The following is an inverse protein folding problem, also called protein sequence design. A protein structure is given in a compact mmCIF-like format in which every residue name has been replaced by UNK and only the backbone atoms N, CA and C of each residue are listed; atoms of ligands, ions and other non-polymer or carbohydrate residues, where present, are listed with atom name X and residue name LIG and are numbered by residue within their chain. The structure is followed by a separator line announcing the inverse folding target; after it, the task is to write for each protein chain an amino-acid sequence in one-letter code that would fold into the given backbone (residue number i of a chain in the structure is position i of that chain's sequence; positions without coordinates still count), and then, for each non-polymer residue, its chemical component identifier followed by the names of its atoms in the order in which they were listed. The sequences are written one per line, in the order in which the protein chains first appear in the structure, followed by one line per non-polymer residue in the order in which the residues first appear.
data_IF_485703727016
#
_entry.id   IF_485703727016
#
_cell.length_a   1.000
_cell.length_b   1.000
_cell.length_c   1.000
_cell.angle_alpha   90.00
_cell.angle_beta   90.00
_cell.angle_gamma   90.00
#
_symmetry.space_group_name_H-M   'P 1'
#
loop_
_entity.id
_entity.type
_entity.pdbx_description
1 polymer ?
#
# COMPACT_ATOMS: atom_id res chain seq x y z
N UNK A 1 16.21 -13.31 7.37
CA UNK A 1 15.76 -11.95 7.50
C UNK A 1 14.21 -12.05 7.05
N UNK A 2 13.54 -13.24 6.47
CA UNK A 2 12.37 -13.25 6.58
C UNK A 2 12.39 -14.77 7.38
N UNK A 3 11.43 -14.55 8.60
CA UNK A 3 11.27 -15.59 9.42
C UNK A 3 9.80 -16.02 9.59
N UNK A 4 9.23 -15.38 8.88
CA UNK A 4 7.67 -15.81 8.66
C UNK A 4 7.25 -15.09 7.56
N UNK A 5 5.24 -16.03 7.21
CA UNK A 5 4.69 -15.48 6.59
C UNK A 5 4.27 -13.99 6.13
N UNK A 6 4.24 -13.19 7.61
CA UNK A 6 4.19 -11.99 7.73
C UNK A 6 5.10 -11.16 7.05
N UNK A 7 6.25 -11.38 7.06
CA UNK A 7 7.66 -10.63 6.92
C UNK A 7 7.35 -10.62 4.97
N UNK A 8 6.97 -11.96 4.46
CA UNK A 8 7.16 -12.14 3.14
C UNK A 8 6.15 -11.16 2.73
N UNK A 9 4.92 -10.53 3.23
CA UNK A 9 3.77 -10.02 2.67
C UNK A 9 4.40 -8.40 2.74
N UNK A 10 4.81 -7.92 3.82
CA UNK A 10 4.97 -6.87 4.42
C UNK A 10 6.64 -6.76 3.00
N UNK A 11 7.63 -7.25 2.78
CA UNK A 11 8.23 -7.00 2.09
C UNK A 11 7.92 -6.70 0.57
N UNK A 12 7.08 -7.98 0.43
CA UNK A 12 6.29 -7.73 -1.39
C UNK A 12 5.67 -6.21 -1.65
N UNK A 13 4.40 -5.76 -0.60
CA UNK A 13 3.67 -4.61 0.03
C UNK A 13 5.05 -3.36 -0.26
N UNK A 14 6.03 -3.71 0.65
CA UNK A 14 7.19 -2.46 0.31
C UNK A 14 8.34 -2.42 -1.17
N UNK A 15 8.57 -3.60 -1.43
CA UNK A 15 8.99 -3.39 -2.83
C UNK A 15 7.55 -2.88 -3.78
N UNK A 16 6.67 -3.37 -3.75
CA UNK A 16 5.60 -2.95 -4.93
C UNK A 16 5.28 -1.20 -4.43
N UNK A 17 5.49 -0.85 -3.61
CA UNK A 17 5.45 0.66 -3.07
C UNK A 17 6.54 1.27 -3.68
N UNK A 18 7.53 1.08 -3.63
CA UNK A 18 9.01 1.49 -4.27
C UNK A 18 8.50 1.50 -5.39
N UNK A 19 8.42 0.79 -6.16
CA UNK A 19 8.67 0.43 -7.90
C UNK A 19 6.90 1.41 -8.09
N UNK A 20 5.90 1.68 -7.55
CA UNK A 20 5.24 2.53 -7.83
C UNK A 20 5.49 3.64 -7.82
N UNK A 21 6.22 3.84 -6.31
CA UNK A 21 6.39 5.47 -6.08
C UNK A 21 7.66 6.27 -6.79
N UNK A 22 8.11 5.16 -7.50
CA UNK A 22 9.47 5.36 -8.37
C UNK A 22 8.71 6.06 -10.15
N UNK A 23 7.65 4.96 -10.31
CA UNK A 23 7.25 4.88 -11.86
C UNK A 23 6.39 6.29 -11.78
N UNK A 24 6.03 6.73 -10.74
CA UNK A 24 5.16 7.74 -10.91
C UNK A 24 5.89 9.07 -10.56
N UNK A 25 7.10 9.27 -10.00
CA UNK A 25 7.82 9.97 -10.17
C UNK A 25 8.68 9.80 -12.02
N UNK A 26 9.10 9.03 -12.50
CA UNK A 26 9.66 9.31 -13.83
C UNK A 26 8.68 9.23 -14.94
N UNK A 27 7.74 8.52 -14.32
CA UNK A 27 6.54 8.85 -15.80
C UNK A 27 5.07 8.25 -14.88
N UNK A 28 4.99 9.50 -14.65
CA UNK A 28 3.65 10.35 -14.07
C UNK A 28 2.16 9.73 -14.95
N UNK A 29 2.37 10.29 -16.37
CA UNK A 29 1.74 9.36 -17.05
C UNK A 29 1.19 8.14 -17.52
N UNK A 30 2.05 7.29 -17.14
CA UNK A 30 1.97 5.79 -17.17
C UNK A 30 0.66 5.41 -15.81
N UNK A 31 0.99 6.04 -14.46
CA UNK A 31 0.34 5.77 -13.74
C UNK A 31 -0.87 6.46 -13.72
N UNK A 32 -1.32 7.82 -14.43
CA UNK A 32 -2.91 8.07 -14.57
C UNK A 32 -3.34 7.17 -15.75
N UNK A 33 -3.02 6.94 -16.24
CA UNK A 33 -3.25 5.83 -17.55
C UNK A 33 -3.66 4.59 -16.62
N UNK A 34 -3.09 3.75 -15.99
CA UNK A 34 -3.57 2.34 -14.79
C UNK A 34 -4.48 3.44 -13.87
N UNK A 35 -4.59 4.07 -13.47
CA UNK A 35 -6.45 4.35 -13.04
C UNK A 35 -6.71 4.67 -13.54
N UNK A 36 -6.83 4.72 -15.01
CA UNK A 36 -7.83 5.34 -16.27
C UNK A 36 -8.28 6.47 -15.58
N UNK A 37 -7.52 7.77 -15.24
CA UNK A 37 -7.02 8.81 -15.86
C UNK A 37 -7.26 9.51 -16.85
N UNK A 38 -7.72 10.87 -17.21
CA UNK A 38 -7.03 11.28 -18.56
C UNK A 38 -5.55 12.20 -18.28
N UNK A 39 -5.07 11.68 -19.60
CA UNK A 39 -3.76 11.95 -19.69
C UNK A 39 -3.84 13.78 -20.39
N UNK A 40 -4.01 14.96 -19.61
CA UNK A 40 -3.18 16.06 -20.33
C UNK A 40 -1.59 16.27 -21.13
N UNK A 41 -1.47 16.32 -22.38
CA UNK A 41 -0.01 16.68 -21.89
C UNK A 41 0.42 18.03 -21.63
N UNK A 42 1.31 17.92 -21.47
CA UNK A 42 2.51 18.78 -20.21
C UNK A 42 2.28 20.13 -20.52
N UNK A 43 2.48 20.28 -21.84
CA UNK A 43 2.45 21.37 -22.43
C UNK A 43 1.07 22.12 -22.97
N UNK A 44 0.08 21.48 -22.31
CA UNK A 44 -1.49 22.22 -22.37
C UNK A 44 -2.16 22.08 -21.23
N UNK A 45 -1.50 21.52 -20.11
CA UNK A 45 -1.56 21.72 -18.82
C UNK A 45 -1.96 23.46 -18.54
N UNK A 46 -3.22 23.74 -17.73
CA UNK A 46 -3.67 25.05 -17.91
C UNK A 46 -3.02 25.24 -16.30
N UNK A 47 -2.79 27.05 -15.75
CA UNK A 47 -2.50 27.50 -14.93
C UNK A 47 -3.33 26.53 -13.45
N UNK A 48 -3.35 26.26 -12.55
CA UNK A 48 -4.29 25.55 -11.44
C UNK A 48 -4.21 24.09 -11.76
N UNK A 49 -3.74 23.60 -12.81
CA UNK A 49 -3.69 22.01 -12.97
C UNK A 49 -2.26 21.52 -12.17
N UNK A 50 -2.83 21.13 -10.59
CA UNK A 50 -1.87 21.06 -9.62
C UNK A 50 -2.37 19.40 -9.48
N UNK A 51 -2.72 18.56 -10.73
CA UNK A 51 -2.56 16.58 -10.50
C UNK A 51 -0.91 16.58 -10.71
N UNK A 52 -0.29 16.76 -11.33
CA UNK A 52 1.30 16.50 -11.77
C UNK A 52 2.25 16.65 -10.19
N UNK A 53 1.81 17.94 -9.45
CA UNK A 53 2.34 17.85 -8.29
C UNK A 53 1.99 16.86 -7.33
N UNK A 54 0.37 16.90 -6.97
CA UNK A 54 -0.32 15.93 -6.10
C UNK A 54 0.06 14.51 -6.18
N UNK A 55 0.55 14.15 -7.29
CA UNK A 55 0.75 12.91 -7.92
C UNK A 55 2.27 12.58 -7.58
N UNK A 56 3.15 13.83 -7.91
CA UNK A 56 4.63 13.83 -7.33
C UNK A 56 4.85 13.52 -5.72
N UNK A 57 3.34 14.00 -5.06
CA UNK A 57 3.72 14.15 -3.44
C UNK A 57 3.23 12.93 -3.09
N UNK A 58 2.62 12.56 -3.36
CA UNK A 58 1.83 10.99 -3.94
C UNK A 58 2.46 9.85 -3.84
N UNK A 59 3.74 9.98 -5.28
CA UNK A 59 4.51 8.83 -5.27
C UNK A 59 6.02 9.45 -4.43
N UNK A 60 6.47 10.02 -4.15
CA UNK A 60 6.81 10.27 -2.70
C UNK A 60 6.54 9.49 -1.58
N UNK A 61 5.22 9.73 -0.94
CA UNK A 61 4.51 8.93 0.12
C UNK A 61 4.51 7.51 -0.34
N UNK A 62 4.72 7.04 -1.57
CA UNK A 62 4.53 5.67 -1.95
C UNK A 62 5.89 5.13 -1.87
N UNK A 63 7.29 5.90 -2.25
CA UNK A 63 8.53 5.22 -2.26
C UNK A 63 8.69 4.94 -0.29
N UNK A 64 8.30 6.31 -0.02
CA UNK A 64 8.45 6.36 1.70
C UNK A 64 7.94 5.26 2.40
N UNK A 65 6.79 4.80 2.44
CA UNK A 65 5.90 3.88 2.94
C UNK A 65 6.64 2.46 2.36
N UNK A 66 7.16 2.26 0.91
CA UNK A 66 7.78 1.64 0.75
C UNK A 66 9.11 1.19 1.21
N UNK A 67 10.26 2.01 1.83
CA UNK A 67 11.16 2.01 2.68
C UNK A 67 10.87 1.73 4.29
N UNK A 68 9.72 2.25 4.78
CA UNK A 68 9.32 2.12 5.79
C UNK A 68 9.01 0.68 6.02
N UNK A 69 8.18 0.25 5.34
CA UNK A 69 7.83 -1.47 5.15
C UNK A 69 9.59 -2.26 5.06
N UNK A 70 10.49 -1.82 4.63
CA UNK A 70 11.90 -2.90 4.09
C UNK A 70 12.19 -2.23 5.46
N UNK A 71 12.32 -1.41 6.03
CA UNK A 71 13.13 -1.42 7.81
C UNK A 71 11.74 -2.17 8.80
N UNK A 72 10.70 -2.10 8.50
CA UNK A 72 10.19 -3.14 9.69
C UNK A 72 10.38 -4.77 9.33
N UNK A 73 10.67 -4.84 7.79
CA UNK A 73 11.26 -6.12 7.76
C UNK A 73 12.44 -6.67 8.01
N UNK A 74 13.53 -5.92 8.47
CA UNK A 74 14.71 -5.88 8.55
C UNK A 74 14.96 -5.87 10.43
N UNK A 75 14.32 -5.22 10.90
CA UNK A 75 13.85 -4.90 12.13
C UNK A 75 12.83 -5.86 12.91
N UNK A 76 12.11 -6.92 12.33
CA UNK A 76 11.35 -7.42 13.25
C UNK A 76 9.86 -7.01 13.21
N UNK A 77 9.84 -5.59 13.61
CA UNK A 77 8.87 -4.66 13.83
C UNK A 77 7.27 -5.03 13.58
N UNK A 78 6.63 -6.35 13.76
CA UNK A 78 5.79 -7.38 13.93
C UNK A 78 4.45 -5.77 14.64
N UNK A 79 4.45 -5.01 15.96
CA UNK A 79 3.38 -4.20 16.22
C UNK A 79 3.24 -3.00 14.49
N UNK A 80 4.15 -2.83 13.99
CA UNK A 80 3.54 -2.52 12.90
C UNK A 80 3.26 -2.96 11.46
N UNK A 81 3.46 -3.91 11.53
CA UNK A 81 2.91 -4.85 10.46
C UNK A 81 0.75 -4.85 10.99
N UNK A 82 1.11 -4.65 12.46
CA UNK A 82 -0.96 -4.87 12.96
C UNK A 82 -1.39 -3.70 11.86
N UNK A 83 -0.23 -2.56 12.91
CA UNK A 83 -0.74 -0.90 12.77
C UNK A 83 -1.43 -1.02 11.18
N UNK A 84 0.10 -1.39 10.02
CA UNK A 84 -0.19 -1.30 8.76
C UNK A 84 -2.03 -1.85 8.09
N UNK A 85 -1.67 -3.06 8.68
CA UNK A 85 -3.65 -3.85 8.20
C UNK A 85 -4.53 -2.57 8.65
N UNK A 86 -4.43 -1.99 9.74
CA UNK A 86 -5.52 -1.27 10.29
C UNK A 86 -5.67 0.22 9.86
N UNK A 87 -4.68 0.52 8.81
CA UNK A 87 -4.53 1.91 8.42
C UNK A 87 -4.68 1.58 6.69
N UNK A 88 -4.88 0.38 6.09
CA UNK A 88 -4.71 -0.33 4.94
C UNK A 88 -6.44 -0.23 4.68
N UNK A 89 -7.26 -0.31 6.02
CA UNK A 89 -8.73 -0.61 6.55
C UNK A 89 -8.98 0.49 6.13
N UNK A 90 -8.18 1.82 7.14
CA UNK A 90 -8.87 3.19 6.88
C UNK A 90 -9.08 3.48 5.60
N UNK A 91 -7.81 3.31 4.73
CA UNK A 91 -7.80 3.66 3.32
C UNK A 91 -9.07 2.98 2.54
N UNK A 92 -9.35 2.25 2.70
CA UNK A 92 -10.07 1.20 1.70
C UNK A 92 -11.68 2.23 2.35
N UNK A 93 -12.14 2.13 3.70
CA UNK A 93 -13.41 3.14 3.79
C UNK A 93 -13.19 4.52 3.66
N UNK A 94 -12.38 5.07 3.74
CA UNK A 94 -12.18 6.78 3.26
C UNK A 94 -11.87 6.63 2.21
N UNK A 95 -11.36 5.95 0.55
CA UNK A 95 -11.33 6.18 -0.51
C UNK A 95 -12.76 5.79 -0.98
N UNK A 96 -13.47 4.97 -0.34
CA UNK A 96 -14.55 4.34 -0.97
C UNK A 96 -16.04 5.28 -0.39
N UNK A 97 -15.82 5.66 0.31
CA UNK A 97 -16.55 6.47 0.80
C UNK A 97 -16.39 7.84 -0.30
N UNK A 98 -15.53 8.38 -0.31
CA UNK A 98 -14.80 9.32 -1.50
C UNK A 98 -15.20 8.92 -2.73
N UNK A 99 -15.29 7.82 -3.33
CA UNK A 99 -16.48 7.73 -4.21
C UNK A 99 -17.38 7.51 -4.20
N UNK A 100 -18.19 7.07 -3.25
CA UNK A 100 -19.17 6.82 -3.50
C UNK A 100 -20.32 8.21 -3.56
N UNK A 101 -19.53 9.24 -2.50
CA UNK A 101 -20.23 10.65 -2.48
C UNK A 101 -19.64 11.48 -3.29
N UNK A 102 -19.04 11.12 -4.90
CA UNK A 102 -18.53 12.19 -6.10
C UNK A 102 -17.55 13.12 -5.66
N UNK A 103 -16.53 12.80 -4.43
CA UNK A 103 -15.57 13.42 -4.25
C UNK A 103 -14.18 12.91 -5.30
N UNK A 104 -14.17 11.78 -5.02
CA UNK A 104 -12.56 11.24 -6.35
C UNK A 104 -13.75 10.74 -6.85
N UNK A 105 -12.70 10.25 -8.28
CA UNK A 105 -13.08 9.58 -9.29
C UNK A 105 -13.15 7.89 -9.17
N UNK A 106 -14.11 7.50 -10.19
CA UNK A 106 -14.27 5.98 -10.16
C UNK A 106 -13.16 4.83 -10.13
N UNK A 107 -11.93 5.84 -10.73
CA UNK A 107 -10.59 4.99 -11.28
C UNK A 107 -10.00 4.52 -10.17
N UNK A 108 -10.14 5.10 -8.52
CA UNK A 108 -9.86 4.76 -7.29
C UNK A 108 -10.26 3.49 -6.84
N UNK A 109 -11.54 2.90 -7.51
CA UNK A 109 -12.07 1.85 -6.93
C UNK A 109 -10.70 0.65 -6.95
N UNK A 110 -9.71 0.79 -8.27
CA UNK A 110 -8.43 -0.15 -8.33
C UNK A 110 -7.86 -0.15 -7.01
N UNK A 111 -7.65 0.98 -6.63
CA UNK A 111 -6.66 1.24 -5.36
C UNK A 111 -7.29 0.61 -3.78
N UNK A 112 -8.59 1.35 -3.82
CA UNK A 112 -9.35 0.47 -2.71
C UNK A 112 -9.63 -1.08 -2.98
N UNK A 113 -9.74 -1.90 -3.93
CA UNK A 113 -9.23 -2.91 -4.49
C UNK A 113 -8.20 -3.48 -3.40
N UNK A 114 -7.17 -2.99 -4.57
CA UNK A 114 -5.83 -3.28 -3.91
C UNK A 114 -5.26 -3.12 -2.52
N UNK A 115 -5.92 -2.29 -1.83
CA UNK A 115 -5.90 -1.72 0.01
C UNK A 115 -6.24 -2.77 0.52
N UNK A 116 -7.77 -3.34 0.24
CA UNK A 116 -8.23 -4.60 0.60
C UNK A 116 -7.85 -5.70 0.98
N UNK A 117 -7.11 -6.35 -0.30
CA UNK A 117 -6.53 -7.00 -0.58
C UNK A 117 -5.08 -7.35 0.38
N UNK A 118 -4.46 -6.39 0.01
CA UNK A 118 -3.42 -6.11 1.17
C UNK A 118 -3.62 -6.20 2.79
N UNK A 119 -4.38 -5.83 3.18
CA UNK A 119 -5.25 -5.84 4.34
C UNK A 119 -5.50 -7.25 4.96
N UNK A 120 -6.40 -7.98 4.23
CA UNK A 120 -6.72 -9.05 4.20
C UNK A 120 -5.66 -10.56 4.40
N UNK A 121 -4.65 -9.81 3.25
CA UNK A 121 -3.10 -11.14 3.22
C UNK A 121 -2.60 -10.81 4.37
N UNK A 122 -2.23 -9.68 4.92
CA UNK A 122 -1.43 -9.47 5.74
C UNK A 122 -1.85 -9.51 7.39
N UNK A 123 -3.17 -9.81 7.00
CA UNK A 123 -3.70 -10.15 8.73
C UNK A 123 -3.69 -11.37 8.55
N UNK A 124 -4.02 -12.08 7.86
CA UNK A 124 -4.09 -13.69 7.48
C UNK A 124 -2.73 -13.94 7.76
N UNK A 125 -1.46 -13.78 7.18
CA UNK A 125 -0.13 -14.23 7.26
C UNK A 125 0.28 -14.17 8.97
N UNK A 126 -0.31 -12.47 9.27
CA UNK A 126 -0.21 -12.17 10.88
C UNK A 126 -0.81 -13.39 11.94
N UNK A 127 -1.76 -13.84 11.12
CA UNK A 127 -2.98 -15.15 11.96
C UNK A 127 -2.17 -16.24 12.00
N UNK A 128 -1.72 -16.31 10.92
CA UNK A 128 -1.31 -18.07 10.43
C UNK A 128 0.06 -17.82 11.67
N UNK A 129 1.05 -16.82 11.82
CA UNK A 129 1.98 -17.17 12.12
C UNK A 129 1.92 -16.74 13.49
N UNK A 130 1.41 -16.25 14.25
CA UNK A 130 0.53 -16.48 15.48
C UNK A 130 -0.12 -17.79 16.42
N UNK A 131 -0.67 -17.99 14.95
CA UNK A 131 -0.92 -19.71 15.83
C UNK A 131 0.45 -20.80 15.70
N UNK A 132 1.09 -20.51 14.28
CA UNK A 132 2.30 -21.45 14.57
C UNK A 132 3.37 -21.04 15.93
N UNK A 133 3.49 -19.94 15.99
CA UNK A 133 4.00 -19.39 17.62
C UNK A 133 3.26 -20.42 19.10
N UNK A 134 2.15 -20.40 19.13
CA UNK A 134 1.19 -20.89 20.19
C UNK A 134 1.38 -22.65 20.18
N UNK A 135 1.10 -22.92 19.01
CA UNK A 135 1.80 -24.92 18.54
C UNK A 135 2.68 -24.85 19.25
N UNK A 136 3.76 -23.97 18.87
CA UNK A 136 5.27 -24.57 19.14
C UNK A 136 5.33 -24.26 20.89
N UNK A 137 4.50 -23.58 21.13
CA UNK A 137 5.23 -22.97 22.87
C UNK A 137 4.04 -24.43 23.21
N UNK A 138 3.08 -24.75 22.88
CA UNK A 138 2.53 -25.85 23.47
C UNK A 138 3.66 -27.41 23.59
N UNK A 139 4.54 -27.53 22.11
CA UNK A 139 5.43 -28.99 22.34
C UNK A 139 6.08 -28.63 22.98
N UNK A 140 6.65 -27.31 23.50
CA UNK A 140 7.84 -27.42 24.39
C UNK A 140 7.12 -28.23 25.87
N UNK A 141 6.06 -27.37 26.37
CA UNK A 141 6.17 -27.93 27.65
C UNK A 141 4.96 -29.49 28.05
N UNK A 142 5.23 -30.41 26.97
CA UNK A 142 4.62 -31.42 26.80
C UNK A 142 5.88 -32.46 26.63
#
# INVERSE_FOLDING_TARGET
MLQSTSDITILIFGLTAIVTGLLGLTSPEIMLHLMNFSVIDRSTRQDGDYTLAFLTCSSVASLNMGVYYLVAVWTQWIKFYQFTVIFRLVTVTVLMLAVKNGHAPTGLVGVVIWELIGALTTAAALWHDAKNRRRNEMKKTS
#
